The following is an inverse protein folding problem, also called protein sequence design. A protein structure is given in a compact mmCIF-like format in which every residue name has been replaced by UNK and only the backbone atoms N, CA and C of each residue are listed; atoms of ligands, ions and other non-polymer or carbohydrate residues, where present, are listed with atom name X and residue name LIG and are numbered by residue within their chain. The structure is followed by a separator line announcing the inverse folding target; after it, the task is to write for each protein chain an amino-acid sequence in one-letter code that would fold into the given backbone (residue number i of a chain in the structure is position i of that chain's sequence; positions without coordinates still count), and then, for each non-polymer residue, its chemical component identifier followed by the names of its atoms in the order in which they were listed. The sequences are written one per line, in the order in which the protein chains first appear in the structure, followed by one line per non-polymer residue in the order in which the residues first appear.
data_IF_626049218973
#
_entry.id   IF_626049218973
#
_cell.length_a   1.000
_cell.length_b   1.000
_cell.length_c   1.000
_cell.angle_alpha   90.00
_cell.angle_beta   90.00
_cell.angle_gamma   90.00
#
_symmetry.space_group_name_H-M   'P 1'
#
loop_
_entity.id
_entity.type
_entity.pdbx_description
1 polymer ?
#
# COMPACT_ATOMS: atom_id res chain seq x y z
N UNK A 1 -9.36 -0.61 -2.31
CA UNK A 1 -8.41 0.02 -1.17
C UNK A 1 -8.47 1.20 -1.64
N UNK A 2 -8.02 2.60 -0.80
CA UNK A 2 -8.01 3.92 -0.81
C UNK A 2 -6.79 4.36 -0.10
N UNK A 3 -6.03 5.19 -0.51
CA UNK A 3 -4.86 5.89 -0.12
C UNK A 3 -4.78 7.34 -0.60
N UNK A 4 -4.13 7.83 0.05
CA UNK A 4 -4.22 9.28 0.73
C UNK A 4 -2.79 10.19 1.23
N UNK A 5 -2.88 11.27 0.79
CA UNK A 5 -1.89 12.17 0.59
C UNK A 5 -1.41 12.50 2.08
N UNK A 6 -2.32 12.71 3.10
CA UNK A 6 -1.83 12.93 4.32
C UNK A 6 -2.67 11.73 5.61
N UNK A 7 -1.96 11.95 6.91
CA UNK A 7 -2.69 11.70 7.70
C UNK A 7 -4.20 11.43 7.60
N UNK A 8 -4.34 10.82 8.48
CA UNK A 8 -6.22 10.62 9.15
C UNK A 8 -7.48 10.43 7.31
N UNK A 9 -6.69 9.72 6.63
CA UNK A 9 -7.10 9.54 5.50
C UNK A 9 -7.60 10.93 5.36
N UNK A 10 -6.87 11.98 5.07
CA UNK A 10 -7.12 13.15 4.07
C UNK A 10 -6.25 13.63 2.84
N UNK A 11 -6.64 14.17 1.89
CA UNK A 11 -6.00 14.30 0.66
C UNK A 11 -6.57 12.83 -0.38
N UNK A 12 -7.57 12.26 -0.93
CA UNK A 12 -7.59 11.74 -1.23
C UNK A 12 -6.86 11.86 -2.89
N UNK A 13 -5.89 10.60 -3.08
CA UNK A 13 -5.11 10.86 -4.10
C UNK A 13 -5.10 9.03 -5.53
N UNK A 14 -6.01 8.42 -4.62
CA UNK A 14 -6.31 7.22 -5.82
C UNK A 14 -7.32 5.65 -4.82
N UNK A 15 -8.07 5.38 -5.71
CA UNK A 15 -8.56 4.23 -4.59
C UNK A 15 -9.13 3.21 -6.58
N UNK A 16 -8.71 1.90 -5.67
CA UNK A 16 -9.24 0.28 -6.95
C UNK A 16 -9.82 -0.53 -5.94
N UNK A 17 -10.44 -0.98 -6.81
CA UNK A 17 -10.95 -2.32 -6.78
C UNK A 17 -10.29 -3.68 -7.21
N UNK A 18 -9.25 -3.24 -8.21
CA UNK A 18 -8.19 -4.09 -8.93
C UNK A 18 -7.11 -4.06 -8.02
N UNK A 19 -6.19 -4.39 -8.57
CA UNK A 19 -4.56 -4.23 -8.80
C UNK A 19 -4.00 -2.52 -9.28
N UNK A 20 -3.12 -2.41 -8.85
CA UNK A 20 -2.51 -1.35 -10.01
C UNK A 20 -0.74 -1.43 -9.29
N UNK A 21 0.00 -2.08 -10.42
CA UNK A 21 1.63 -2.47 -10.13
C UNK A 21 2.45 -0.86 -10.64
N UNK A 22 1.48 0.51 -11.05
CA UNK A 22 2.93 1.28 -10.94
C UNK A 22 1.72 2.67 -10.72
N UNK A 23 1.75 3.01 -9.68
CA UNK A 23 1.32 4.82 -9.21
C UNK A 23 1.49 5.98 -9.74
N UNK A 24 2.88 5.50 -10.43
CA UNK A 24 3.40 6.49 -11.49
C UNK A 24 3.47 7.05 -12.50
N UNK A 25 2.52 5.71 -13.53
CA UNK A 25 2.21 5.75 -14.54
C UNK A 25 0.62 6.33 -14.72
N UNK A 26 0.69 7.19 -16.32
CA UNK A 26 -0.34 8.28 -16.46
C UNK A 26 -1.43 6.77 -17.02
N UNK A 27 -1.74 5.96 -16.29
CA UNK A 27 -2.50 4.48 -16.46
C UNK A 27 -3.70 4.05 -15.11
N UNK A 28 -4.61 3.87 -14.67
CA UNK A 28 -5.37 2.98 -14.06
C UNK A 28 -5.81 3.84 -12.90
N UNK A 29 -6.21 3.43 -11.60
CA UNK A 29 -6.52 3.87 -10.67
C UNK A 29 -5.93 5.23 -10.12
N UNK A 30 -4.24 5.10 -10.26
CA UNK A 30 -3.57 6.20 -9.46
C UNK A 30 -2.85 6.57 -10.88
N UNK A 31 -2.57 7.81 -10.89
CA UNK A 31 -1.91 9.00 -11.62
C UNK A 31 -0.86 9.17 -11.62
N UNK A 32 0.25 9.41 -12.85
CA UNK A 32 1.68 10.12 -12.63
C UNK A 32 2.11 10.62 -11.58
N UNK A 33 1.89 11.36 -10.64
CA UNK A 33 2.43 12.36 -9.67
C UNK A 33 1.77 11.20 -8.53
N UNK A 34 1.44 10.71 -7.98
CA UNK A 34 0.57 9.91 -7.12
C UNK A 34 1.72 8.52 -6.22
N UNK A 35 2.53 7.86 -7.25
CA UNK A 35 4.19 7.29 -6.15
C UNK A 35 4.21 8.30 -5.52
N UNK A 36 4.49 7.32 -4.11
CA UNK A 36 5.37 7.79 -3.22
C UNK A 36 4.86 9.37 -2.49
N UNK A 37 3.57 9.01 -2.35
CA UNK A 37 2.71 10.44 -2.00
C UNK A 37 1.55 9.74 -0.60
N UNK A 38 1.16 8.30 -0.77
CA UNK A 38 0.44 8.07 0.15
C UNK A 38 1.11 8.23 1.90
N UNK A 39 0.45 9.24 2.67
CA UNK A 39 0.64 8.51 4.25
C UNK A 39 -0.54 8.16 5.26
N UNK A 40 -1.02 7.30 4.35
CA UNK A 40 -2.57 6.77 5.00
C UNK A 40 -3.13 5.92 4.19
N UNK A 41 -4.40 5.17 4.43
CA UNK A 41 -4.54 3.85 3.74
C UNK A 41 -5.54 3.50 4.45
N UNK A 42 -6.48 2.95 3.36
CA UNK A 42 -8.17 2.08 3.85
C UNK A 42 -8.08 0.81 2.61
N UNK A 43 -8.64 -0.46 3.75
CA UNK A 43 -9.46 -1.19 2.58
C UNK A 43 -10.84 -1.29 3.43
N UNK A 44 -11.18 -1.29 1.96
CA UNK A 44 -13.20 -1.26 1.74
C UNK A 44 -13.32 -2.16 1.01
N UNK A 45 -12.12 -2.89 0.61
CA UNK A 45 -12.48 -4.65 -0.16
C UNK A 45 -13.33 -5.47 0.30
N UNK A 46 -13.99 -6.32 -0.36
CA UNK A 46 -14.00 -7.39 0.03
C UNK A 46 -13.23 -8.74 0.93
N UNK A 47 -13.47 -8.97 1.77
CA UNK A 47 -12.36 -9.87 2.56
C UNK A 47 -11.10 -9.81 2.60
N UNK A 48 -10.47 -9.74 1.26
CA UNK A 48 -9.38 -9.25 0.73
C UNK A 48 -8.85 -9.01 1.85
N UNK A 49 -7.53 -8.77 1.72
CA UNK A 49 -6.13 -7.78 2.27
C UNK A 49 -5.60 -7.38 1.11
N UNK A 50 -5.11 -5.74 1.74
CA UNK A 50 -4.10 -5.25 0.43
C UNK A 50 -2.76 -5.21 0.79
N UNK A 51 -1.71 -5.85 -0.39
CA UNK A 51 -0.57 -5.72 -0.34
C UNK A 51 -0.08 -4.19 -0.63
N UNK A 52 0.80 -3.34 -0.17
CA UNK A 52 1.31 -2.50 -0.85
C UNK A 52 2.86 -2.14 -0.84
N UNK A 53 3.60 -1.27 -1.72
CA UNK A 53 4.99 -2.18 -2.28
C UNK A 53 5.37 -0.57 -2.31
N UNK A 54 6.44 -0.33 -1.91
CA UNK A 54 7.28 0.53 -2.44
C UNK A 54 8.38 0.20 -3.99
N UNK A 55 8.06 -0.61 -4.36
CA UNK A 55 8.82 -1.23 -5.75
C UNK A 55 7.17 -1.06 -7.07
N UNK A 56 7.72 -1.12 -8.45
CA UNK A 56 6.73 -1.13 -9.40
C UNK A 56 6.92 -2.46 -10.27
N UNK A 57 6.00 -2.68 -10.80
CA UNK A 57 5.67 -4.18 -11.71
C UNK A 57 4.88 -4.90 -11.06
N UNK A 58 4.75 -6.29 -12.09
CA UNK A 58 4.05 -7.49 -11.36
C UNK A 58 4.35 -8.44 -10.99
N UNK A 59 5.94 -8.24 -11.35
CA UNK A 59 6.80 -9.03 -10.03
C UNK A 59 6.45 -8.99 -8.51
N UNK A 60 5.90 -8.05 -8.31
CA UNK A 60 6.02 -7.04 -6.92
C UNK A 60 7.20 -7.33 -6.16
N UNK A 61 7.82 -6.38 -6.60
CA UNK A 61 9.24 -6.95 -6.03
C UNK A 61 9.07 -5.15 -5.35
N UNK A 62 10.36 -5.60 -4.36
CA UNK A 62 10.31 -4.65 -2.99
C UNK A 62 9.93 -4.80 -2.15
N UNK A 63 9.62 -3.88 -1.00
CA UNK A 63 9.36 -4.20 0.13
C UNK A 63 7.78 -3.83 0.33
N UNK A 64 7.47 -4.83 1.40
CA UNK A 64 5.77 -4.45 1.31
C UNK A 64 5.10 -4.36 2.46
N UNK A 65 4.08 -3.42 2.34
CA UNK A 65 3.20 -3.99 4.15
C UNK A 65 1.74 -4.23 3.77
N UNK A 66 0.82 -4.73 4.31
CA UNK A 66 -0.47 -5.11 4.26
C UNK A 66 -1.48 -4.61 5.42
N UNK A 67 -2.55 -4.31 4.59
CA UNK A 67 -3.33 -4.18 5.76
C UNK A 67 -4.73 -4.88 5.16
N UNK A 68 -5.48 -5.17 6.78
CA UNK A 68 -6.02 -6.56 6.85
C UNK A 68 -7.51 -5.10 6.96
N UNK A 69 -8.49 -6.88 6.54
CA UNK A 69 -9.87 -6.06 6.19
C UNK A 69 -10.37 -5.77 7.84
N UNK A 70 -10.01 -6.55 8.72
CA UNK A 70 -10.30 -6.45 10.29
C UNK A 70 -10.12 -4.80 10.64
N UNK A 71 -8.84 -4.61 10.21
CA UNK A 71 -8.06 -3.00 10.88
C UNK A 71 -9.14 -2.23 10.25
N UNK A 72 -9.52 -2.23 9.07
CA UNK A 72 -9.99 -1.28 8.07
C UNK A 72 -9.27 -0.23 7.59
N UNK A 73 -8.11 0.27 8.43
CA UNK A 73 -7.70 2.13 8.04
C UNK A 73 -6.06 1.84 8.85
N UNK A 74 -5.02 1.98 8.38
CA UNK A 74 -4.10 2.62 8.75
C UNK A 74 -3.55 4.25 8.74
N UNK A 75 -4.13 4.88 9.46
CA UNK A 75 -4.37 6.59 9.55
C UNK A 75 -2.85 7.27 9.59
N UNK A 76 -1.82 7.07 9.87
CA UNK A 76 -0.65 7.28 9.97
C UNK A 76 0.70 6.01 9.46
N UNK A 77 1.21 6.60 8.28
CA UNK A 77 2.17 5.72 8.13
C UNK A 77 3.56 5.63 8.33
N UNK A 78 3.42 6.92 9.67
CA UNK A 78 5.29 7.69 9.96
C UNK A 78 5.47 6.41 11.20
N UNK A 79 5.08 5.19 11.03
CA UNK A 79 5.37 4.49 12.39
C UNK A 79 5.69 3.07 11.51
N UNK A 80 5.47 2.80 10.37
CA UNK A 80 5.09 2.06 9.46
C UNK A 80 6.18 2.08 8.52
N UNK A 81 7.47 0.65 8.54
CA UNK A 81 8.41 0.02 7.76
C UNK A 81 7.98 -1.14 6.76
N UNK A 82 8.29 -0.96 5.64
CA UNK A 82 8.45 -2.12 5.14
C UNK A 82 8.83 -3.32 5.05
N UNK A 83 8.45 -4.46 5.22
CA UNK A 83 9.02 -5.56 5.38
C UNK A 83 10.22 -5.69 4.29
N UNK A 84 11.56 -5.90 4.38
CA UNK A 84 12.42 -6.40 3.26
C UNK A 84 12.62 -7.44 3.48
N UNK A 85 13.07 -8.34 2.91
CA UNK A 85 14.51 -9.65 2.74
C UNK A 85 15.31 -9.38 3.71
N UNK A 86 15.90 -8.05 3.53
CA UNK A 86 17.32 -7.52 4.18
C UNK A 86 16.53 -6.71 5.48
N UNK A 87 17.09 -7.28 6.76
CA UNK A 87 15.83 -6.72 8.00
C UNK A 87 17.07 -5.12 8.03
N UNK A 88 18.03 -4.87 7.64
CA UNK A 88 19.02 -3.64 7.83
C UNK A 88 18.64 -2.53 6.84
N UNK A 89 17.48 -2.54 6.23
CA UNK A 89 16.89 -1.53 5.74
C UNK A 89 15.06 -1.10 5.33
N UNK A 90 15.22 -1.32 6.29
CA UNK A 90 13.44 -1.11 6.35
C UNK A 90 13.03 -0.11 5.93
N UNK A 91 12.67 0.75 4.94
CA UNK A 91 12.31 1.91 4.51
C UNK A 91 11.01 2.12 5.06
N UNK A 92 10.75 3.21 5.60
CA UNK A 92 9.77 4.01 6.31
C UNK A 92 8.23 3.96 4.94
N UNK A 93 7.25 3.05 4.86
CA UNK A 93 6.09 3.38 4.52
C UNK A 93 5.62 4.65 3.63
N UNK A 94 6.02 5.43 5.16
CA UNK A 94 5.26 7.14 4.66
C UNK A 94 5.65 7.54 3.26
N UNK A 95 4.78 7.92 2.78
CA UNK A 95 5.24 8.87 1.15
C UNK A 95 6.19 7.75 0.61
N UNK A 96 6.16 6.62 0.32
CA UNK A 96 7.09 5.94 -0.51
C UNK A 96 6.17 4.24 -1.12
N UNK A 97 5.04 4.24 -1.17
CA UNK A 97 4.19 3.46 -1.44
C UNK A 97 3.94 3.44 -3.50
N UNK A 98 4.14 2.68 -3.95
CA UNK A 98 4.34 3.17 -5.59
C UNK A 98 3.57 1.58 -6.57
N UNK A 99 2.97 0.87 -6.05
CA UNK A 99 1.69 -0.39 -6.24
C UNK A 99 1.27 -0.93 -4.93
N UNK A 100 0.28 -1.66 -5.66
CA UNK A 100 -0.22 -2.59 -4.43
C UNK A 100 -1.30 -4.00 -5.27
N UNK A 101 -1.41 -4.46 -4.71
CA UNK A 101 -2.66 -5.82 -5.00
C UNK A 101 -3.46 -6.34 -3.79
N UNK A 102 -4.49 -7.03 -4.68
CA UNK A 102 -5.17 -7.52 -3.64
C UNK A 102 -4.81 -9.15 -2.94
N UNK A 103 -4.52 -9.58 -1.78
CA UNK A 103 -4.27 -10.91 -1.90
C UNK A 103 -5.12 -11.49 -0.59
N UNK A 104 -5.36 -12.85 -1.00
CA UNK A 104 -6.13 -13.51 -0.10
C UNK A 104 -5.59 -13.73 1.32
N UNK A 105 -6.02 -13.13 2.82
CA UNK A 105 -6.36 -13.54 4.16
C UNK A 105 -5.39 -15.30 3.90
N UNK A 106 -6.04 -16.78 3.45
CA UNK A 106 -5.80 -17.54 3.81
C UNK A 106 -4.13 -17.54 2.74
N UNK A 107 -3.51 -16.75 2.28
CA UNK A 107 -1.78 -16.50 1.62
C UNK A 107 -1.09 -16.44 2.29
N UNK A 108 0.06 -16.87 2.32
CA UNK A 108 1.41 -16.16 3.21
C UNK A 108 2.02 -15.17 2.65
N UNK A 109 1.37 -13.95 2.00
CA UNK A 109 1.78 -12.93 1.49
C UNK A 109 1.74 -11.81 2.16
N UNK A 110 1.29 -11.84 3.08
CA UNK A 110 0.95 -10.56 4.21
C UNK A 110 1.71 -11.23 5.57
N UNK A 111 2.87 -11.14 5.88
CA UNK A 111 3.85 -10.79 7.28
C UNK A 111 4.27 -9.94 7.89
N UNK A 112 3.69 -8.23 7.38
CA UNK A 112 3.87 -7.21 8.31
C UNK A 112 2.82 -6.08 7.80
N UNK A 113 1.96 -5.69 9.06
CA UNK A 113 0.83 -4.86 9.09
C UNK A 113 1.32 -3.64 9.20
N UNK A 114 0.47 -2.62 8.19
CA UNK A 114 0.01 -1.21 8.74
C UNK A 114 -1.00 -1.14 9.99
N UNK A 115 0.12 0.33 10.63
CA UNK A 115 -1.29 0.15 11.69
C UNK A 115 -1.45 1.33 11.90
#
# INVERSE_FOLDING_TARGET
MYAYKHAYCETHIGNSDSWDSDWGNSSGPFQGGDTNEASSILNKGNSYEVQFFNGTGQDWAGGHICLSRDEAYASDLSNDDFHNDNDDDRGEANDAISSHRWVNPDSNNCDRWAT
#
